data_IF_459389928154
#
_entry.id   IF_459389928154
#
_cell.length_a   1.000
_cell.length_b   1.000
_cell.length_c   1.000
_cell.angle_alpha   90.00
_cell.angle_beta   90.00
_cell.angle_gamma   90.00
#
_symmetry.space_group_name_H-M   'P 1'
#
loop_
_entity.id
_entity.type
_entity.pdbx_description
1 polymer ?
#
# COMPACT_ATOMS: atom_id res chain seq x y z
N UNK A 1 24.97 -15.87 15.62
CA UNK A 1 24.32 -14.86 16.14
C UNK A 1 23.14 -15.16 15.76
N UNK A 2 22.26 -14.33 16.44
CA UNK A 2 21.06 -14.35 16.25
C UNK A 2 20.67 -12.80 15.52
N UNK A 3 20.14 -12.12 14.78
CA UNK A 3 20.08 -11.56 13.61
C UNK A 3 19.96 -10.52 14.57
N UNK A 4 20.03 -8.94 14.50
CA UNK A 4 19.07 -7.50 15.34
C UNK A 4 18.06 -7.54 14.15
N UNK A 5 17.31 -7.04 14.53
CA UNK A 5 16.18 -6.43 14.29
C UNK A 5 15.33 -5.36 14.22
N UNK A 6 15.47 -4.35 13.48
CA UNK A 6 14.62 -2.46 13.91
C UNK A 6 13.20 -2.59 13.67
N UNK A 7 12.52 -2.60 14.64
CA UNK A 7 11.07 -2.27 14.27
C UNK A 7 11.17 -0.57 14.02
N UNK A 8 10.34 -0.41 12.98
CA UNK A 8 10.48 1.17 12.36
C UNK A 8 9.03 1.66 12.85
N UNK A 9 8.64 2.65 13.72
CA UNK A 9 7.80 3.24 14.13
C UNK A 9 7.12 4.72 13.18
N UNK A 10 6.83 5.48 12.25
CA UNK A 10 6.08 6.60 12.11
C UNK A 10 5.38 7.24 12.65
N UNK A 11 5.66 7.63 13.33
CA UNK A 11 4.73 8.95 13.97
C UNK A 11 4.22 10.07 13.94
N UNK A 12 2.66 10.52 13.65
CA UNK A 12 2.33 11.60 13.27
C UNK A 12 0.54 11.87 13.84
N UNK A 13 0.30 12.38 15.21
CA UNK A 13 -0.74 12.52 15.89
C UNK A 13 -1.62 11.66 16.06
N UNK A 14 -0.83 10.63 16.63
CA UNK A 14 -1.17 9.60 17.59
C UNK A 14 -1.36 9.25 19.08
N UNK A 15 -1.01 10.47 19.47
CA UNK A 15 -1.23 10.34 21.33
C UNK A 15 -2.01 9.39 21.62
N UNK A 16 -3.36 8.96 21.06
CA UNK A 16 -4.21 8.09 22.15
C UNK A 16 -3.64 6.66 22.10
N UNK A 17 -2.18 6.12 21.11
CA UNK A 17 -2.14 4.64 20.97
C UNK A 17 -0.79 4.95 20.59
N UNK A 18 -0.05 5.72 20.80
CA UNK A 18 1.36 5.66 20.40
C UNK A 18 2.07 5.12 21.30
N UNK A 19 1.98 5.03 22.34
CA UNK A 19 2.24 4.47 23.87
C UNK A 19 2.46 2.83 23.70
N UNK A 20 1.05 2.46 23.53
CA UNK A 20 0.61 0.96 23.07
C UNK A 20 1.27 0.49 21.88
N UNK A 21 1.70 1.24 20.36
CA UNK A 21 2.54 0.43 19.50
C UNK A 21 3.46 0.51 19.98
N UNK A 22 4.84 1.55 20.95
CA UNK A 22 5.85 1.22 20.83
C UNK A 22 6.41 -0.16 21.95
N UNK A 23 5.21 0.07 23.17
CA UNK A 23 5.31 -1.23 24.04
C UNK A 23 5.58 -2.19 23.23
N UNK A 24 4.01 -2.96 22.63
CA UNK A 24 4.30 -3.57 21.42
C UNK A 24 5.50 -4.09 20.95
N UNK A 25 6.30 -2.72 20.35
CA UNK A 25 6.96 -3.22 19.71
C UNK A 25 8.48 -3.79 21.07
N UNK A 26 8.81 -2.59 21.77
CA UNK A 26 9.58 -3.34 23.14
C UNK A 26 9.00 -4.79 23.77
N UNK A 27 8.09 -5.04 23.77
CA UNK A 27 7.46 -6.42 24.47
C UNK A 27 7.61 -7.33 23.15
N UNK A 28 8.34 -7.69 22.41
CA UNK A 28 8.55 -8.73 21.84
C UNK A 28 9.64 -9.84 22.41
N UNK A 29 8.89 -10.87 22.25
CA UNK A 29 9.96 -12.47 22.67
C UNK A 29 11.01 -12.26 22.69
N UNK A 30 11.47 -11.84 21.10
CA UNK A 30 12.63 -12.04 20.21
C UNK A 30 13.28 -10.57 21.18
N UNK A 31 14.34 -10.52 21.97
CA UNK A 31 15.38 -10.01 22.51
C UNK A 31 16.47 -9.15 21.56
N UNK A 32 16.91 -9.41 20.84
CA UNK A 32 17.96 -8.78 19.84
C UNK A 32 17.38 -7.76 19.09
N UNK A 33 16.82 -6.83 19.35
CA UNK A 33 15.87 -5.76 19.25
C UNK A 33 16.25 -4.34 18.93
N UNK A 34 16.48 -3.50 18.19
CA UNK A 34 16.11 -1.98 18.40
C UNK A 34 14.69 -1.33 17.95
N UNK A 35 14.39 -0.20 18.70
CA UNK A 35 13.23 0.47 18.41
C UNK A 35 13.31 1.73 17.80
N UNK A 36 13.06 2.36 16.37
CA UNK A 36 13.24 3.86 16.11
C UNK A 36 11.94 4.05 15.91
N UNK A 37 11.70 5.01 16.73
CA UNK A 37 10.50 6.11 16.92
C UNK A 37 11.00 7.41 15.79
N UNK A 38 10.32 7.46 14.64
CA UNK A 38 10.47 8.61 13.73
C UNK A 38 9.33 9.54 13.90
N UNK A 39 9.29 10.82 14.96
CA UNK A 39 8.23 11.80 14.86
C UNK A 39 8.07 12.51 13.70
N UNK A 40 6.77 12.72 12.80
CA UNK A 40 7.25 13.20 11.65
C UNK A 40 6.74 14.54 11.90
N UNK A 41 6.83 15.31 13.10
CA UNK A 41 6.46 16.51 13.61
C UNK A 41 4.90 16.72 13.93
N UNK A 42 4.69 15.90 15.01
CA UNK A 42 3.36 15.83 15.71
C UNK A 42 3.35 17.17 16.71
N UNK A 43 2.06 17.62 16.58
CA UNK A 43 1.41 18.41 17.36
C UNK A 43 0.42 18.21 18.30
N UNK A 44 0.32 16.76 18.82
CA UNK A 44 -0.11 16.77 19.92
C UNK A 44 0.74 16.39 20.96
N UNK A 45 0.49 15.37 21.70
CA UNK A 45 1.42 14.50 23.47
C UNK A 45 1.97 13.67 22.43
N UNK A 46 2.28 13.04 21.19
CA UNK A 46 2.60 11.80 20.70
C UNK A 46 4.32 11.64 21.18
N UNK A 47 4.89 12.78 21.12
CA UNK A 47 6.31 12.47 20.74
C UNK A 47 6.41 12.44 22.39
N UNK A 48 6.00 13.77 23.38
CA UNK A 48 6.08 14.00 24.55
C UNK A 48 6.12 12.77 25.26
N UNK A 49 4.60 11.60 24.62
CA UNK A 49 4.87 10.23 25.76
C UNK A 49 5.55 9.21 24.96
N UNK A 50 6.11 9.20 23.76
CA UNK A 50 6.86 8.21 23.44
C UNK A 50 8.51 8.40 24.28
N UNK A 51 8.96 9.81 24.37
CA UNK A 51 10.17 10.25 25.56
C UNK A 51 10.34 9.85 26.83
N UNK A 52 8.78 9.40 26.90
CA UNK A 52 8.99 9.16 28.72
C UNK A 52 9.14 7.69 28.94
N UNK A 53 9.02 6.83 28.13
CA UNK A 53 9.47 5.87 27.58
C UNK A 53 10.70 5.09 27.82
N UNK A 54 11.36 4.64 29.01
CA UNK A 54 12.65 4.76 29.63
C UNK A 54 13.09 2.89 29.10
N UNK A 55 13.21 2.83 27.46
CA UNK A 55 13.98 1.82 27.46
C UNK A 55 15.53 1.65 26.39
N UNK A 56 16.60 1.12 26.86
CA UNK A 56 17.75 1.36 25.97
C UNK A 56 17.89 0.95 24.67
N UNK A 57 16.50 0.29 24.00
CA UNK A 57 16.63 0.02 22.74
C UNK A 57 15.78 0.84 22.40
N UNK A 58 14.57 1.81 22.82
CA UNK A 58 14.20 2.94 22.30
C UNK A 58 15.46 3.85 21.95
N UNK A 59 15.07 4.22 20.48
CA UNK A 59 15.47 5.36 19.88
C UNK A 59 14.31 6.26 18.89
N UNK A 60 14.65 7.61 19.41
CA UNK A 60 13.71 8.61 18.81
C UNK A 60 14.37 9.73 18.19
N UNK A 61 13.68 9.92 17.17
CA UNK A 61 14.18 11.06 16.06
C UNK A 61 13.22 11.56 15.53
N UNK A 62 13.25 13.21 15.34
CA UNK A 62 12.11 14.04 15.13
C UNK A 62 12.50 14.52 13.66
N UNK A 63 11.55 15.05 12.97
CA UNK A 63 11.81 15.90 11.39
C UNK A 63 10.33 16.73 11.77
N UNK A 64 10.47 17.97 10.87
CA UNK A 64 9.27 18.78 9.88
C UNK A 64 8.38 17.78 8.99
N UNK A 65 7.33 17.66 9.26
CA UNK A 65 6.20 16.91 8.83
C UNK A 65 6.24 16.90 7.55
N UNK A 66 7.03 15.45 6.61
CA UNK A 66 7.24 15.36 5.59
C UNK A 66 6.26 14.08 4.90
N UNK A 67 5.45 13.33 5.91
CA UNK A 67 4.79 12.88 5.78
C UNK A 67 5.09 10.85 5.37
N UNK A 68 4.59 10.04 5.92
CA UNK A 68 5.06 8.25 6.52
C UNK A 68 5.57 7.86 5.67
N UNK A 69 6.21 8.20 4.50
CA UNK A 69 7.15 7.59 3.72
C UNK A 69 8.64 7.97 3.80
N UNK A 70 9.06 9.48 4.39
CA UNK A 70 10.17 10.38 4.44
C UNK A 70 10.44 9.67 5.61
N UNK A 71 9.54 9.68 6.93
CA UNK A 71 9.42 8.96 8.36
C UNK A 71 10.08 7.64 8.26
N UNK A 72 9.63 6.63 7.71
CA UNK A 72 10.14 5.59 7.20
C UNK A 72 11.60 5.18 6.46
N UNK A 73 11.84 6.26 5.65
CA UNK A 73 12.79 6.36 4.70
C UNK A 73 13.78 6.58 5.83
N UNK A 74 13.57 7.66 6.76
CA UNK A 74 14.94 8.61 7.65
C UNK A 74 14.76 6.43 8.66
N UNK A 75 13.85 5.90 9.18
CA UNK A 75 14.11 4.64 9.67
C UNK A 75 15.23 3.97 9.45
N UNK A 76 14.72 3.72 8.28
CA UNK A 76 15.39 2.44 7.40
C UNK A 76 16.98 3.26 7.30
N UNK A 77 17.32 4.54 6.99
CA UNK A 77 18.55 4.74 6.66
C UNK A 77 19.17 4.81 8.54
N UNK A 78 18.54 4.73 9.59
CA UNK A 78 18.70 4.93 10.85
C UNK A 78 18.68 3.39 11.79
N UNK A 79 18.36 2.26 11.15
CA UNK A 79 18.51 1.25 11.38
C UNK A 79 19.49 0.08 11.26
N UNK A 80 20.19 -0.26 12.19
CA UNK A 80 21.29 -1.56 12.16
C UNK A 80 20.56 -2.52 12.30
N UNK A 81 20.22 -2.87 12.25
CA UNK A 81 19.55 -4.21 12.47
C UNK A 81 19.37 -4.92 10.86
N UNK A 82 19.79 -6.20 10.91
CA UNK A 82 19.27 -7.11 9.43
C UNK A 82 18.44 -7.04 8.80
N UNK A 83 17.61 -7.03 9.52
CA UNK A 83 15.99 -6.87 9.35
C UNK A 83 15.26 -5.97 10.00
N UNK A 84 14.45 -5.95 9.51
CA UNK A 84 13.27 -3.87 9.11
C UNK A 84 11.91 -4.96 9.57
N UNK A 85 11.20 -4.44 10.40
CA UNK A 85 9.90 -4.82 10.54
C UNK A 85 9.21 -2.85 11.00
N UNK A 86 8.54 -3.17 9.80
CA UNK A 86 7.60 -1.78 10.08
C UNK A 86 6.29 -2.02 10.91
N UNK A 87 5.82 -1.02 11.71
CA UNK A 87 5.06 -0.91 12.58
C UNK A 87 3.74 0.60 12.69
N UNK A 88 2.54 0.57 12.18
CA UNK A 88 1.89 1.82 12.18
C UNK A 88 1.99 2.55 13.78
N UNK A 89 1.93 3.48 13.97
CA UNK A 89 1.76 4.11 15.66
C UNK A 89 0.53 3.83 16.38
N UNK A 90 -0.14 3.57 15.36
CA UNK A 90 -1.78 3.27 15.78
C UNK A 90 -2.24 1.63 15.64
N UNK A 91 -1.19 0.47 15.54
CA UNK A 91 -1.25 -0.80 15.22
C UNK A 91 -0.42 -1.50 16.53
N UNK A 92 -0.45 -2.90 16.85
CA UNK A 92 0.34 -3.40 17.59
C UNK A 92 0.90 -4.46 17.05
N UNK A 93 2.29 -4.62 17.20
CA UNK A 93 2.72 -6.03 17.16
C UNK A 93 2.42 -7.23 18.01
N UNK A 94 2.07 -8.57 17.93
CA UNK A 94 1.99 -9.27 18.44
C UNK A 94 3.24 -9.73 19.19
N UNK A 95 3.25 -10.39 20.70
CA UNK A 95 4.66 -10.68 21.37
C UNK A 95 5.61 -11.53 20.86
N UNK A 96 5.15 -12.76 19.85
CA UNK A 96 5.83 -13.41 19.53
C UNK A 96 6.53 -13.27 17.64
N UNK A 97 5.58 -12.12 17.45
CA UNK A 97 5.69 -11.95 16.05
C UNK A 97 7.07 -11.90 15.23
N UNK A 98 8.05 -11.10 16.26
CA UNK A 98 9.56 -11.73 15.25
C UNK A 98 10.11 -12.67 15.51
N UNK A 99 9.58 -13.56 16.54
CA UNK A 99 9.91 -14.68 16.84
C UNK A 99 9.85 -15.66 15.82
N UNK A 100 8.91 -15.91 15.35
CA UNK A 100 7.68 -16.75 14.84
C UNK A 100 8.81 -16.46 13.41
N UNK A 101 8.31 -15.03 13.00
CA UNK A 101 9.02 -14.27 11.42
C UNK A 101 10.49 -15.24 11.64
N UNK A 102 11.25 -15.04 12.10
CA UNK A 102 13.08 -15.41 11.76
C UNK A 102 12.97 -16.61 11.61
N UNK A 103 12.13 -17.53 12.71
CA UNK A 103 12.15 -19.04 12.85
C UNK A 103 11.90 -19.48 11.26
N UNK A 104 11.02 -18.83 10.83
CA UNK A 104 10.28 -19.36 9.63
C UNK A 104 11.46 -18.46 8.25
N UNK A 105 11.94 -17.35 8.39
CA UNK A 105 12.78 -16.57 7.61
C UNK A 105 13.82 -17.72 7.80
N UNK A 106 14.88 -17.80 8.39
CA UNK A 106 15.84 -19.06 8.48
C UNK A 106 15.92 -20.37 7.50
N UNK A 107 14.56 -20.91 7.09
CA UNK A 107 14.30 -21.76 6.20
C UNK A 107 14.29 -21.15 4.67
N UNK A 108 14.32 -19.82 4.55
CA UNK A 108 14.26 -19.50 3.43
C UNK A 108 15.03 -19.17 2.55
N UNK A 109 15.27 -19.22 1.24
CA UNK A 109 16.34 -18.73 0.13
C UNK A 109 17.04 -17.12 0.56
N UNK A 110 17.99 -16.68 -0.24
CA UNK A 110 18.56 -15.66 0.01
C UNK A 110 17.41 -14.40 -0.65
N UNK A 111 16.80 -14.52 -1.64
CA UNK A 111 15.90 -13.34 -1.88
C UNK A 111 14.30 -13.57 -1.92
N UNK A 112 14.59 -14.43 -0.37
CA UNK A 112 12.94 -14.89 0.10
C UNK A 112 12.61 -13.86 0.93
N UNK A 113 11.31 -13.54 1.44
CA UNK A 113 10.79 -13.19 2.33
C UNK A 113 9.54 -13.20 3.25
N UNK A 114 9.70 -13.97 4.84
CA UNK A 114 8.25 -14.35 4.97
C UNK A 114 7.41 -12.91 5.42
N UNK A 115 5.80 -14.10 5.05
CA UNK A 115 4.99 -12.74 5.87
C UNK A 115 4.10 -13.27 5.91
N UNK A 116 3.62 -12.77 6.95
CA UNK A 116 2.15 -13.38 7.87
C UNK A 116 0.84 -12.45 7.99
N UNK A 117 -0.20 -13.31 8.61
CA UNK A 117 -1.87 -12.36 8.93
C UNK A 117 -1.46 -11.15 9.29
N UNK A 118 -2.67 -10.46 9.57
CA UNK A 118 -2.96 -9.74 10.58
C UNK A 118 -4.18 -9.77 11.33
N UNK A 119 -4.73 -9.03 12.30
CA UNK A 119 -6.17 -9.34 12.79
C UNK A 119 -6.65 -7.55 12.77
N UNK A 120 -7.80 -7.64 11.93
CA UNK A 120 -8.46 -5.98 13.02
C UNK A 120 -9.01 -5.68 14.21
N UNK A 121 -8.25 -5.06 14.88
CA UNK A 121 -8.58 -4.64 16.06
C UNK A 121 -9.53 -3.80 16.34
N UNK A 122 -10.46 -3.16 17.57
CA UNK A 122 -11.09 -1.91 17.66
C UNK A 122 -10.07 -1.04 18.83
N UNK A 123 -10.98 0.17 19.09
CA UNK A 123 -9.90 1.23 19.26
C UNK A 123 -9.01 1.09 20.85
N UNK A 124 -9.90 -0.26 22.00
CA UNK A 124 -9.11 -1.36 22.76
C UNK A 124 -8.72 -2.18 22.61
N UNK A 125 -7.91 -2.28 21.15
CA UNK A 125 -6.94 -3.38 21.17
C UNK A 125 -8.14 -4.89 20.56
N UNK A 126 -8.92 -4.82 20.89
CA UNK A 126 -10.04 -6.48 21.21
C UNK A 126 -10.42 -7.04 19.41
N UNK A 127 -9.86 -7.93 19.15
CA UNK A 127 -9.38 -8.84 18.09
C UNK A 127 -11.76 -9.30 17.54
N UNK A 128 -11.74 -8.29 16.43
CA UNK A 128 -13.34 -8.79 15.80
C UNK A 128 -13.29 -8.87 14.40
N UNK A 129 -11.93 -9.20 13.65
CA UNK A 129 -11.90 -9.72 12.34
C UNK A 129 -10.57 -9.97 12.03
N UNK A 130 -10.73 -11.60 11.78
CA UNK A 130 -9.27 -12.13 11.78
C UNK A 130 -9.07 -12.15 9.93
N UNK A 131 -7.90 -11.71 9.56
CA UNK A 131 -7.37 -11.51 7.93
C UNK A 131 -7.09 -12.86 7.78
N UNK A 132 -7.46 -14.28 6.50
CA UNK A 132 -6.64 -14.63 6.41
C UNK A 132 -6.16 -14.43 4.89
N UNK A 133 -5.24 -14.63 4.93
CA UNK A 133 -4.65 -14.46 3.23
C UNK A 133 -4.83 -14.97 2.34
N UNK A 134 -5.33 -14.92 1.14
CA UNK A 134 -5.50 -15.97 0.27
C UNK A 134 -4.68 -17.06 -0.31
N UNK A 135 -3.86 -17.23 0.23
CA UNK A 135 -2.55 -18.44 -0.12
C UNK A 135 -3.02 -18.78 -1.63
N UNK A 136 -3.94 -18.99 -1.80
CA UNK A 136 -4.56 -20.37 -2.54
C UNK A 136 -4.62 -19.18 -4.14
N UNK A 137 -4.86 -17.98 -3.92
CA UNK A 137 -4.82 -17.05 -5.11
C UNK A 137 -3.55 -16.95 -5.10
N UNK A 138 -2.91 -16.07 -4.46
CA UNK A 138 -1.35 -16.31 -4.39
C UNK A 138 -0.73 -16.99 -5.11
N UNK A 139 -0.50 -18.28 -5.25
CA UNK A 139 0.15 -19.19 -5.42
C UNK A 139 0.04 -19.37 -6.77
N UNK A 140 -0.94 -19.63 -7.37
CA UNK A 140 -1.66 -18.93 -8.60
C UNK A 140 -1.35 -18.93 -9.80
N UNK A 141 -0.83 -17.30 -9.28
CA UNK A 141 -0.62 -16.27 -9.79
C UNK A 141 0.96 -15.72 -10.06
N UNK A 142 1.44 -15.10 -11.06
CA UNK A 142 2.83 -14.63 -11.62
C UNK A 142 2.68 -13.71 -10.21
N UNK A 143 3.74 -13.53 -9.64
CA UNK A 143 4.02 -12.66 -8.12
C UNK A 143 4.06 -11.55 -8.56
N UNK A 144 4.53 -10.98 -9.17
CA UNK A 144 4.96 -9.30 -10.07
C UNK A 144 3.30 -8.85 -10.13
N UNK A 145 2.77 -9.94 -10.99
CA UNK A 145 1.57 -9.45 -11.16
C UNK A 145 0.46 -9.44 -10.40
N UNK A 146 0.63 -10.09 -9.39
CA UNK A 146 -0.17 -10.35 -8.27
C UNK A 146 -0.23 -8.88 -7.59
N UNK A 147 1.20 -8.84 -6.67
CA UNK A 147 1.22 -7.64 -6.60
C UNK A 147 0.85 -5.93 -7.31
N UNK A 148 0.81 -6.34 -8.18
CA UNK A 148 0.34 -5.33 -9.35
C UNK A 148 -0.95 -5.32 -8.75
N UNK A 149 -2.20 -6.21 -8.83
CA UNK A 149 -3.19 -6.16 -9.53
C UNK A 149 -4.20 -6.58 -8.10
N UNK A 150 -2.83 -6.72 -6.63
CA UNK A 150 -3.63 -6.57 -5.31
C UNK A 150 -2.94 -5.91 -4.14
N UNK A 151 -3.52 -5.76 -3.65
CA UNK A 151 -3.13 -4.32 -2.31
C UNK A 151 -3.62 -4.68 -1.19
N UNK A 152 -3.41 -5.79 -0.56
CA UNK A 152 -3.84 -6.30 0.29
C UNK A 152 -2.55 -6.68 1.03
N UNK A 153 -1.55 -6.47 1.15
CA UNK A 153 -0.17 -6.89 1.96
C UNK A 153 0.16 -5.54 3.09
N UNK A 154 -0.42 -5.62 3.82
CA UNK A 154 -0.21 -4.38 4.84
C UNK A 154 1.45 -4.17 5.05
N UNK A 155 2.21 -3.12 5.67
CA UNK A 155 3.76 -3.01 5.50
C UNK A 155 4.15 -3.38 6.50
N UNK A 156 3.00 -4.03 8.27
CA UNK A 156 3.85 -4.69 8.78
C UNK A 156 3.44 -6.08 8.94
N UNK A 157 3.09 -6.92 7.38
CA UNK A 157 3.28 -8.55 7.24
C UNK A 157 4.47 -8.73 7.42
N UNK A 158 5.55 -8.15 5.92
CA UNK A 158 6.40 -8.79 6.29
C UNK A 158 7.15 -8.69 7.49
N UNK A 159 8.49 -9.49 7.29
CA UNK A 159 9.78 -8.99 8.05
C UNK A 159 10.67 -8.98 7.05
N UNK A 160 11.36 -7.64 6.95
CA UNK A 160 11.75 -7.08 5.41
C UNK A 160 13.67 -7.89 5.54
N UNK A 161 14.30 -7.95 4.90
CA UNK A 161 15.60 -7.59 4.93
C UNK A 161 16.03 -6.36 4.66
N UNK A 162 16.87 -5.65 5.41
CA UNK A 162 17.22 -4.31 5.38
C UNK A 162 18.02 -3.94 3.98
N UNK A 163 18.82 -4.73 3.32
CA UNK A 163 19.29 -4.91 2.69
C UNK A 163 18.86 -4.48 0.91
N UNK A 164 17.39 -4.88 1.04
CA UNK A 164 16.84 -5.03 -0.22
C UNK A 164 15.73 -3.66 -0.10
N UNK A 165 15.26 -3.05 1.24
CA UNK A 165 15.18 -1.72 1.60
C UNK A 165 15.88 -0.98 1.01
N UNK A 166 17.14 -1.14 0.83
CA UNK A 166 18.03 0.07 0.73
C UNK A 166 18.75 -0.08 -0.83
N UNK A 167 18.67 -1.40 -1.30
CA UNK A 167 18.87 -1.35 -2.78
C UNK A 167 17.58 -0.94 -3.61
N UNK A 168 16.34 -1.09 -3.37
CA UNK A 168 15.07 -0.10 -3.89
C UNK A 168 14.99 1.52 -3.36
N UNK A 169 15.85 1.47 -2.90
CA UNK A 169 16.23 3.37 -1.93
C UNK A 169 14.38 3.14 -1.08
N UNK A 170 14.45 2.40 -0.46
CA UNK A 170 12.79 2.46 0.12
C UNK A 170 11.60 2.95 -0.38
N UNK A 171 10.65 3.84 0.33
CA UNK A 171 10.12 4.23 0.32
C UNK A 171 9.39 5.45 -0.74
N UNK A 172 9.04 5.60 -1.85
CA UNK A 172 8.61 7.05 -2.65
C UNK A 172 7.88 7.84 -1.68
N UNK A 173 8.89 9.17 -1.74
CA UNK A 173 8.59 10.21 -0.96
C UNK A 173 7.25 11.06 -1.46
N UNK A 174 7.01 11.13 -2.27
CA UNK A 174 6.19 11.60 -2.90
C UNK A 174 4.72 11.15 -2.97
N UNK A 175 4.61 10.09 -2.19
CA UNK A 175 3.22 8.99 -2.58
C UNK A 175 2.68 9.07 -1.22
N UNK A 176 1.60 9.65 -1.42
CA UNK A 176 0.13 9.62 -0.11
C UNK A 176 -0.71 9.06 0.28
N UNK A 177 -0.77 7.27 -0.95
CA UNK A 177 -1.45 6.36 -0.32
C UNK A 177 -0.72 5.57 -1.06
N UNK A 178 -1.08 4.13 -0.94
CA UNK A 178 -0.43 2.75 -1.56
C UNK A 178 0.71 2.87 -1.27
N UNK A 179 1.80 3.34 -0.51
CA UNK A 179 2.57 3.71 -0.20
C UNK A 179 3.51 2.43 -0.12
N UNK A 180 3.03 1.66 0.65
CA UNK A 180 3.77 -0.26 1.25
C UNK A 180 3.70 -0.71 -0.42
N UNK A 181 2.23 -0.88 -1.03
CA UNK A 181 2.19 -1.78 -2.29
C UNK A 181 2.85 -1.47 -3.23
N UNK A 182 3.42 0.03 -3.31
CA UNK A 182 4.52 0.35 -4.22
C UNK A 182 5.49 0.04 -3.74
N UNK A 183 5.87 -0.02 -2.88
CA UNK A 183 6.85 -0.59 -2.32
C UNK A 183 7.35 -2.23 -2.15
N UNK A 184 6.47 -2.98 -2.19
CA UNK A 184 6.47 -4.17 -2.58
C UNK A 184 6.31 -4.85 -3.63
N UNK A 185 5.76 -3.85 -4.83
CA UNK A 185 5.97 -3.87 -6.22
C UNK A 185 7.36 -3.76 -6.44
N UNK A 186 7.90 -2.58 -6.00
CA UNK A 186 9.59 -2.63 -6.37
C UNK A 186 10.57 -3.98 -5.87
N UNK A 187 10.56 -4.30 -4.97
CA UNK A 187 10.79 -5.66 -4.58
C UNK A 187 10.81 -6.56 -4.63
N UNK A 188 9.62 -6.67 -5.26
CA UNK A 188 9.07 -8.26 -6.27
C UNK A 188 9.66 -8.00 -7.60
N UNK A 189 9.33 -6.86 -8.48
CA UNK A 189 10.28 -6.57 -9.73
C UNK A 189 11.63 -6.66 -9.95
N UNK A 190 12.28 -6.59 -8.58
CA UNK A 190 13.81 -6.50 -8.46
C UNK A 190 14.13 -8.30 -7.85
N UNK A 191 13.17 -9.09 -7.99
CA UNK A 191 13.67 -10.22 -7.62
C UNK A 191 13.22 -11.10 -6.31
N UNK A 192 12.74 -10.42 -5.42
CA UNK A 192 12.28 -10.30 -3.90
C UNK A 192 11.02 -11.55 -4.07
N UNK A 193 11.06 -12.46 -3.49
CA UNK A 193 10.18 -13.44 -3.35
C UNK A 193 9.26 -13.31 -2.02
N UNK A 194 7.91 -13.19 -1.94
CA UNK A 194 7.61 -13.21 -0.57
C UNK A 194 6.76 -14.16 -0.47
N UNK A 195 7.16 -14.65 0.25
CA UNK A 195 6.67 -16.24 1.11
C UNK A 195 5.24 -16.29 2.14
N UNK A 196 4.46 -16.58 2.02
CA UNK A 196 3.61 -16.79 2.63
C UNK A 196 3.75 -17.56 3.79
N UNK A 197 3.40 -17.45 5.50
CA UNK A 197 3.22 -18.39 6.40
C UNK A 197 1.59 -17.80 7.52
N UNK A 198 1.12 -18.81 7.66
CA UNK A 198 0.15 -18.67 8.45
C UNK A 198 0.17 -18.24 9.94
N UNK A 199 0.49 -16.89 9.62
CA UNK A 199 1.41 -16.33 11.47
C UNK A 199 0.61 -14.95 11.68
N UNK A 200 0.03 -15.15 12.59
CA UNK A 200 -0.50 -13.83 12.93
C UNK A 200 0.80 -13.07 13.63
N UNK A 201 0.83 -11.49 13.08
CA UNK A 201 1.76 -10.74 12.97
C UNK A 201 1.59 -9.33 14.11
N UNK A 202 0.01 -9.28 13.54
CA UNK A 202 0.00 -7.74 14.31
C UNK A 202 -1.48 -7.28 14.65
N UNK A 203 -2.00 -6.63 15.12
CA UNK A 203 -3.32 -6.19 15.11
C UNK A 203 -3.32 -4.90 14.59
N UNK A 204 -4.32 -4.93 13.38
CA UNK A 204 -4.23 -3.79 12.57
C UNK A 204 -5.81 -2.52 13.33
N UNK A 205 -5.59 -1.55 13.57
CA UNK A 205 -6.24 -0.84 14.44
C UNK A 205 -7.38 -0.01 13.62
N UNK A 206 -8.88 -0.37 13.53
CA UNK A 206 -9.49 0.37 12.76
C UNK A 206 -10.61 0.73 13.75
N UNK A 207 -10.72 2.36 13.11
CA UNK A 207 -11.51 3.56 13.89
C UNK A 207 -11.46 4.59 12.80
N UNK A 208 -12.89 4.89 13.59
CA UNK A 208 -13.30 6.17 11.94
C UNK A 208 -12.74 7.50 12.80
N UNK A 209 -11.58 8.23 12.19
CA UNK A 209 -11.47 9.18 11.86
C UNK A 209 -11.41 10.09 10.70
N UNK A 210 -11.25 11.27 10.87
CA UNK A 210 -11.49 11.90 9.55
C UNK A 210 -9.80 12.39 9.01
N UNK A 211 -9.42 12.13 10.15
CA UNK A 211 -7.22 12.27 9.51
C UNK A 211 -6.80 11.23 9.20
N UNK A 212 -7.39 10.31 9.22
CA UNK A 212 -6.76 8.34 8.19
C UNK A 212 -6.34 9.42 7.18
N UNK A 213 -5.16 8.85 6.57
CA UNK A 213 -4.95 8.56 4.80
C UNK A 213 -6.35 7.88 4.17
N UNK A 214 -6.68 6.92 4.64
CA UNK A 214 -7.79 6.33 3.80
C UNK A 214 -8.92 6.99 3.75
N UNK A 215 -9.28 7.99 4.97
CA UNK A 215 -10.31 8.81 4.68
C UNK A 215 -10.81 9.46 3.57
N UNK A 216 -12.37 9.21 2.91
CA UNK A 216 -12.51 9.78 1.81
C UNK A 216 -12.50 11.51 1.50
N UNK A 217 -12.01 11.77 2.13
CA UNK A 217 -11.50 13.78 2.54
C UNK A 217 -10.31 13.47 1.85
N UNK A 218 -9.58 12.74 1.77
CA UNK A 218 -7.95 12.11 1.37
C UNK A 218 -7.87 11.56 -0.09
N UNK A 219 -8.83 11.44 -0.49
CA UNK A 219 -8.97 10.83 -2.14
C UNK A 219 -8.64 11.61 -2.71
N UNK A 220 -8.75 12.41 -2.84
CA UNK A 220 -8.23 13.63 -4.13
C UNK A 220 -6.69 13.98 -3.69
N UNK A 221 -5.76 14.11 -2.71
CA UNK A 221 -4.85 13.86 -2.84
C UNK A 221 -4.11 12.53 -3.19
N UNK A 222 -4.67 11.41 -2.69
CA UNK A 222 -4.05 10.41 -2.82
C UNK A 222 -4.07 9.86 -4.49
N UNK A 223 -5.34 10.30 -5.58
CA UNK A 223 -5.29 10.50 -6.65
C UNK A 223 -4.56 11.67 -7.56
N UNK A 224 -3.95 12.32 -7.02
CA UNK A 224 -3.15 13.42 -7.73
C UNK A 224 -1.33 12.69 -7.95
N UNK A 225 -1.36 11.55 -7.11
CA UNK A 225 -0.13 10.58 -7.22
C UNK A 225 -0.53 9.23 -8.15
N UNK A 226 -2.03 8.94 -8.59
CA UNK A 226 -1.93 7.81 -9.33
C UNK A 226 -1.70 8.42 -11.12
N UNK A 227 -1.61 8.59 -11.67
CA UNK A 227 -0.99 9.07 -12.95
C UNK A 227 0.46 8.91 -12.74
N UNK A 228 1.18 9.41 -12.17
CA UNK A 228 2.47 9.52 -11.91
C UNK A 228 3.29 7.83 -11.22
N UNK A 229 2.17 7.24 -10.56
CA UNK A 229 2.38 6.37 -9.71
C UNK A 229 2.09 4.81 -11.29
N UNK A 230 1.16 5.02 -12.24
CA UNK A 230 1.11 4.42 -13.01
C UNK A 230 2.19 4.66 -14.40
N UNK A 231 2.30 5.68 -14.23
CA UNK A 231 3.82 6.18 -15.15
C UNK A 231 4.84 5.34 -14.45
N UNK A 232 5.56 5.59 -13.38
CA UNK A 232 6.56 4.85 -12.54
C UNK A 232 6.03 2.87 -12.94
N UNK A 233 5.20 2.10 -12.75
CA UNK A 233 4.79 1.50 -12.49
C UNK A 233 4.96 0.42 -14.18
N UNK A 234 4.85 1.73 -15.10
CA UNK A 234 4.69 1.24 -16.44
C UNK A 234 6.53 0.98 -16.72
N UNK A 235 7.35 2.08 -16.40
CA UNK A 235 8.91 1.94 -16.81
C UNK A 235 9.20 1.24 -16.18
N UNK A 236 8.97 0.43 -14.76
CA UNK A 236 9.27 -0.74 -14.32
C UNK A 236 9.11 -2.24 -15.07
N UNK A 237 8.05 -2.07 -15.32
CA UNK A 237 7.43 -2.96 -16.29
C UNK A 237 8.18 -3.40 -17.36
N UNK A 238 8.13 -2.02 -18.01
CA UNK A 238 9.33 -1.96 -19.28
C UNK A 238 10.67 -2.77 -19.60
N UNK A 239 11.31 -2.03 -18.56
CA UNK A 239 12.51 -2.53 -17.81
C UNK A 239 13.01 -4.19 -17.55
N UNK A 240 11.99 -4.66 -17.11
CA UNK A 240 11.86 -6.25 -16.93
C UNK A 240 11.33 -6.94 -17.71
N UNK A 241 10.24 -6.62 -18.37
CA UNK A 241 9.71 -7.04 -19.34
C UNK A 241 9.42 -7.11 -20.70
N UNK A 242 9.91 -5.12 -21.37
CA UNK A 242 9.87 -5.19 -22.35
C UNK A 242 8.90 -4.25 -23.23
N UNK A 243 8.54 -3.35 -24.37
CA UNK A 243 7.68 -2.88 -24.70
C UNK A 243 6.27 -3.42 -25.26
N UNK A 244 6.39 -4.52 -25.46
CA UNK A 244 5.73 -5.50 -25.82
C UNK A 244 4.44 -5.82 -25.26
N UNK A 245 3.06 -5.67 -25.98
CA UNK A 245 1.90 -6.18 -24.55
C UNK A 245 2.12 -7.06 -24.20
N UNK A 246 1.97 -7.45 -22.95
CA UNK A 246 2.18 -8.12 -22.07
C UNK A 246 0.27 -7.88 -21.16
N UNK A 247 0.33 -8.69 -20.32
CA UNK A 247 -0.51 -8.58 -18.88
C UNK A 247 -0.17 -7.57 -18.30
N UNK A 248 0.70 -7.34 -17.67
CA UNK A 248 1.57 -6.06 -17.13
C UNK A 248 0.99 -4.67 -17.81
N UNK A 249 1.55 -4.11 -18.68
CA UNK A 249 1.12 -3.26 -19.96
C UNK A 249 -0.68 -3.35 -19.80
N UNK A 250 -1.44 -4.44 -19.92
CA UNK A 250 -2.63 -4.60 -20.30
C UNK A 250 -3.26 -3.99 -18.80
N UNK A 251 -2.97 -4.55 -17.53
CA UNK A 251 -3.18 -4.27 -16.61
C UNK A 251 -2.97 -2.73 -16.20
N UNK A 252 -1.77 -2.27 -16.58
CA UNK A 252 -1.80 -0.75 -16.34
C UNK A 252 -2.80 0.51 -17.09
N UNK A 253 -2.72 -0.29 -18.93
CA UNK A 253 -3.63 0.63 -19.41
C UNK A 253 -4.65 0.50 -18.95
N UNK A 254 -5.44 -0.28 -18.36
CA UNK A 254 -6.74 -0.25 -17.82
C UNK A 254 -6.87 0.66 -16.61
N UNK A 255 -5.66 0.83 -15.88
CA UNK A 255 -6.01 1.75 -14.38
C UNK A 255 -5.45 3.16 -14.92
N UNK A 256 -5.13 3.44 -15.81
CA UNK A 256 -4.87 4.54 -16.34
C UNK A 256 -6.42 4.82 -16.70
N UNK A 257 -7.22 4.40 -17.70
CA UNK A 257 -8.91 3.91 -17.93
C UNK A 257 -9.55 4.50 -16.77
N UNK A 258 -9.07 4.05 -15.53
CA UNK A 258 -10.15 3.80 -14.50
C UNK A 258 -9.98 5.07 -13.52
N UNK A 259 -8.17 5.40 -13.91
CA UNK A 259 -8.04 6.37 -13.38
C UNK A 259 -8.32 8.14 -13.67
N UNK A 260 -8.97 8.09 -14.89
CA UNK A 260 -9.28 8.91 -16.10
C UNK A 260 -10.61 9.13 -15.28
N UNK A 261 -11.80 7.92 -15.35
CA UNK A 261 -13.14 8.30 -15.27
C UNK A 261 -13.53 8.98 -13.34
N UNK A 262 -12.32 8.38 -12.41
CA UNK A 262 -12.63 9.00 -10.74
C UNK A 262 -11.83 10.89 -11.59
N UNK A 263 -10.60 11.09 -12.32
CA UNK A 263 -10.64 12.37 -12.43
C UNK A 263 -11.75 12.95 -12.61
N UNK A 264 -12.64 12.66 -14.38
CA UNK A 264 -13.73 13.19 -14.89
C UNK A 264 -14.62 12.86 -13.36
N UNK A 265 -14.84 12.27 -12.66
CA UNK A 265 -15.59 12.76 -11.48
C UNK A 265 -15.66 13.68 -10.72
N UNK A 266 -14.53 14.06 -10.42
CA UNK A 266 -13.66 15.22 -9.67
C UNK A 266 -13.50 16.63 -10.08
N UNK A 267 -13.90 16.81 -12.06
CA UNK A 267 -14.33 17.86 -12.91
C UNK A 267 -12.77 18.41 -13.37
N UNK A 268 -11.55 17.83 -12.58
CA UNK A 268 -10.01 17.33 -13.23
C UNK A 268 -9.97 16.84 -14.62
N UNK A 269 -10.48 17.77 -15.77
CA UNK A 269 -10.18 17.19 -17.04
C UNK A 269 -9.15 17.75 -17.56
N UNK A 270 -8.00 17.81 -17.15
CA UNK A 270 -6.87 18.08 -17.86
C UNK A 270 -6.07 16.36 -17.44
N UNK A 271 -6.13 16.37 -16.06
CA UNK A 271 -5.58 15.16 -15.93
C UNK A 271 -6.13 13.27 -16.24
N UNK A 272 -7.69 14.10 -16.27
CA UNK A 272 -8.28 13.04 -17.08
C UNK A 272 -8.28 12.38 -18.39
N UNK A 273 -7.85 13.44 -19.29
CA UNK A 273 -7.36 13.62 -20.53
C UNK A 273 -6.32 12.91 -20.46
N UNK A 274 -5.19 13.49 -19.89
CA UNK A 274 -3.76 12.36 -19.73
C UNK A 274 -3.99 11.09 -19.69
N UNK A 275 -4.76 10.53 -18.77
CA UNK A 275 -4.82 9.27 -17.93
C UNK A 275 -5.42 7.91 -18.95
N UNK A 276 -6.93 9.27 -20.00
CA UNK A 276 -7.37 8.55 -20.78
C UNK A 276 -6.25 8.14 -22.15
N UNK A 277 -5.28 9.13 -22.47
CA UNK A 277 -4.29 9.30 -23.30
C UNK A 277 -3.62 8.22 -23.49
N UNK A 278 -2.93 8.11 -22.02
CA UNK A 278 -1.80 6.86 -21.82
C UNK A 278 -2.01 5.54 -21.76
N UNK A 279 -4.18 5.62 -21.36
CA UNK A 279 -4.35 4.07 -21.25
C UNK A 279 -4.40 3.71 -22.71
N UNK A 280 -4.45 4.40 -23.80
CA UNK A 280 -4.72 4.25 -25.68
C UNK A 280 -3.62 4.20 -25.79
N UNK A 281 -2.05 4.48 -25.32
CA UNK A 281 -1.25 5.01 -26.40
C UNK A 281 -0.31 3.82 -25.40
N UNK A 282 -0.64 2.91 -24.68
CA UNK A 282 0.13 1.79 -24.26
C UNK A 282 -0.14 0.39 -24.76
N UNK A 283 0.72 0.18 -25.40
CA UNK A 283 0.21 -1.27 -25.77
C UNK A 283 0.23 -2.69 -24.64
N UNK A 284 -1.24 -3.50 -25.41
CA UNK A 284 -2.02 -3.97 -24.32
C UNK A 284 -2.55 -5.12 -25.22
N UNK A 285 -2.79 -6.36 -24.48
CA UNK A 285 -3.13 -7.62 -25.08
C UNK A 285 -4.55 -7.76 -25.28
N UNK A 286 -5.08 -8.04 -26.42
CA UNK A 286 -6.84 -7.56 -26.97
C UNK A 286 -7.47 -8.78 -26.15
N UNK A 287 -7.45 -8.29 -25.03
CA UNK A 287 -8.88 -8.65 -24.15
C UNK A 287 -10.21 -8.21 -24.60
N UNK A 288 -11.34 -9.19 -24.04
CA UNK A 288 -12.96 -8.30 -24.56
C UNK A 288 -12.97 -7.21 -23.71
N UNK A 289 -12.96 -7.61 -22.76
CA UNK A 289 -13.12 -6.44 -21.38
C UNK A 289 -11.87 -5.18 -22.10
N UNK A 290 -11.24 -4.99 -21.87
CA UNK A 290 -10.13 -4.18 -22.81
C UNK A 290 -10.71 -2.95 -23.99
N UNK A 291 -11.20 -4.13 -24.91
CA UNK A 291 -11.43 -3.34 -26.60
C UNK A 291 -13.01 -2.43 -26.02
N UNK A 292 -13.53 -3.23 -25.25
CA UNK A 292 -15.13 -2.19 -24.82
C UNK A 292 -14.53 -1.12 -24.29
N UNK A 293 -13.37 -0.82 -22.89
CA UNK A 293 -13.03 0.00 -22.35
C UNK A 293 -12.17 1.05 -23.13
N UNK A 294 -11.39 0.59 -23.82
CA UNK A 294 -10.63 1.68 -25.47
C UNK A 294 -11.63 1.80 -26.25
N UNK A 295 -12.96 1.00 -26.94
CA UNK A 295 -13.97 2.00 -27.12
C UNK A 295 -14.47 2.75 -26.58
N UNK A 296 -15.01 2.55 -25.50
CA UNK A 296 -15.62 4.01 -25.02
C UNK A 296 -14.81 5.48 -24.41
N UNK A 297 -13.34 4.92 -24.25
CA UNK A 297 -11.86 5.61 -24.39
C UNK A 297 -12.38 6.59 -25.49
N UNK A 298 -12.27 5.70 -26.62
CA UNK A 298 -12.05 6.48 -28.00
C UNK A 298 -13.29 7.59 -28.24
N UNK A 299 -14.75 6.47 -27.93
CA UNK A 299 -15.78 7.78 -27.77
C UNK A 299 -16.01 8.92 -27.15
N UNK A 300 -15.66 9.03 -25.92
CA UNK A 300 -15.32 10.31 -25.07
C UNK A 300 -14.73 11.04 -25.49
N UNK A 301 -13.45 10.82 -25.86
CA UNK A 301 -12.67 11.80 -26.65
C UNK A 301 -12.99 12.52 -28.00
N UNK A 302 -13.74 11.85 -28.61
CA UNK A 302 -14.14 12.30 -29.69
C UNK A 302 -15.65 12.92 -29.38
N UNK A 303 -16.83 12.70 -28.43
CA UNK A 303 -17.35 13.43 -28.24
C UNK A 303 -16.53 14.86 -27.23
N UNK A 304 -16.45 14.58 -26.90
CA UNK A 304 -15.59 15.43 -25.30
C UNK A 304 -14.96 16.69 -26.71
N UNK A 305 -14.13 16.53 -27.83
CA UNK A 305 -14.30 17.03 -28.43
C UNK A 305 -14.63 17.82 -29.52
N UNK A 306 -16.34 17.35 -29.86
CA UNK A 306 -17.46 17.86 -30.51
C UNK A 306 -18.21 18.58 -29.25
N UNK A 307 -19.14 18.16 -28.14
CA UNK A 307 -19.18 18.50 -27.38
C UNK A 307 -19.14 19.32 -26.29
N UNK A 308 -18.18 19.36 -26.21
CA UNK A 308 -17.87 20.00 -24.52
C UNK A 308 -17.56 19.23 -23.85
N UNK A 309 -16.08 18.98 -23.29
CA UNK A 309 -15.59 17.49 -22.12
C UNK A 309 -16.68 17.87 -21.16
N UNK A 310 -17.49 18.32 -20.53
CA UNK A 310 -18.55 18.80 -19.41
C UNK A 310 -19.77 18.16 -19.96
N UNK A 311 -20.65 17.71 -21.33
CA UNK A 311 -21.48 17.24 -21.49
C UNK A 311 -21.20 16.11 -21.89
N UNK A 312 -19.93 15.54 -22.55
CA UNK A 312 -19.71 14.47 -22.47
C UNK A 312 -19.36 13.20 -21.13
N UNK A 313 -18.99 14.35 -20.09
CA UNK A 313 -18.96 13.59 -19.00
C UNK A 313 -20.56 12.80 -18.56
N UNK A 314 -21.25 13.82 -18.50
CA UNK A 314 -22.82 13.32 -18.14
C UNK A 314 -23.47 12.79 -18.81
N UNK A 315 -23.01 12.01 -20.40
CA UNK A 315 -23.23 11.42 -21.55
C UNK A 315 -22.78 10.16 -20.77
N UNK A 316 -21.65 10.17 -20.34
CA UNK A 316 -20.70 9.15 -19.70
C UNK A 316 -20.95 8.12 -18.76
N UNK A 317 -21.35 8.92 -17.77
CA UNK A 317 -21.89 8.72 -16.87
C UNK A 317 -23.06 7.93 -16.53
N UNK A 318 -24.03 8.61 -17.50
CA UNK A 318 -25.43 8.09 -17.90
C UNK A 318 -25.53 6.37 -18.68
N UNK A 319 -24.40 6.69 -19.64
CA UNK A 319 -23.92 5.26 -20.22
C UNK A 319 -23.35 4.25 -19.07
N UNK A 320 -22.66 4.88 -18.37
CA UNK A 320 -22.20 4.09 -17.20
C UNK A 320 -23.00 3.60 -15.77
N UNK A 321 -24.08 4.27 -15.48
CA UNK A 321 -25.11 3.60 -15.04
C UNK A 321 -26.24 2.55 -15.39
N UNK A 322 -26.14 2.86 -16.68
CA UNK A 322 -27.01 2.22 -17.70
C UNK A 322 -26.60 0.53 -17.48
N UNK A 323 -24.94 0.73 -18.49
CA UNK A 323 -24.28 -0.40 -18.14
C UNK A 323 -23.98 -1.08 -16.30
N UNK A 324 -24.10 -0.36 -15.42
CA UNK A 324 -24.12 -1.20 -14.03
C UNK A 324 -25.93 -1.67 -13.77
N UNK A 325 -26.54 -1.08 -14.10
CA UNK A 325 -28.14 -1.68 -13.87
C UNK A 325 -28.36 -2.68 -14.82
N UNK A 326 -27.47 -3.03 -15.50
CA UNK A 326 -27.56 -4.33 -16.45
C UNK A 326 -27.33 -5.66 -15.99
N UNK A 327 -26.02 -5.87 -15.14
CA UNK A 327 -25.68 -6.71 -14.27
C UNK A 327 -26.13 -7.15 -12.88
N UNK A 328 -27.32 -8.00 -12.57
CA UNK A 328 -27.61 -8.42 -11.40
C UNK A 328 -26.18 -8.43 -10.54
N UNK A 329 -26.01 -7.32 -9.98
CA UNK A 329 -25.13 -7.43 -8.57
C UNK A 329 -25.47 -8.76 -7.65
N UNK A 330 -25.42 -9.65 -7.85
CA UNK A 330 -25.42 -11.02 -6.92
C UNK A 330 -24.07 -11.59 -6.61
N UNK A 331 -23.00 -10.77 -6.19
CA UNK A 331 -21.64 -10.45 -5.97
C UNK A 331 -20.69 -9.62 -5.03
N UNK A 332 -21.60 -8.79 -4.25
CA UNK A 332 -20.71 -7.68 -3.12
C UNK A 332 -21.37 -7.38 -1.89
N UNK A 333 -22.18 -8.26 -1.48
CA UNK A 333 -23.24 -7.99 -0.05
C UNK A 333 -22.19 -8.59 1.48
N UNK A 334 -21.15 -8.66 0.84
CA UNK A 334 -19.42 -9.19 2.23
C UNK A 334 -19.04 -7.97 2.55
N UNK A 335 -18.44 -7.20 1.58
CA UNK A 335 -17.42 -6.35 1.47
C UNK A 335 -18.48 -4.83 2.28
N UNK A 336 -19.39 -4.53 1.52
CA UNK A 336 -20.21 -3.35 1.76
C UNK A 336 -20.37 -3.58 3.41
N UNK A 337 -20.23 -4.10 3.97
CA UNK A 337 -20.51 -4.05 5.59
C UNK A 337 -19.51 -3.65 6.53
N UNK A 338 -18.30 -3.89 5.75
CA UNK A 338 -17.20 -3.91 6.75
C UNK A 338 -16.77 -1.82 6.43
N UNK A 339 -17.09 -1.37 5.12
CA UNK A 339 -17.14 0.06 4.92
C UNK A 339 -18.20 0.71 4.72
N UNK A 340 -19.32 0.31 5.73
CA UNK A 340 -20.39 1.50 6.44
C UNK A 340 -20.01 2.09 7.77
#
# INVERSE_FOLDING_TARGET
>A
MDPLVSIIIPVYNTEAYVVEAVNSALGQTYQNIEVIVVDDGSTDRSLSLVEQINDSRLRVFTQINQGACVARNRGIAEAKGEFIKFLDSDDILYPEAIAVQLEQQAELGENEVVFGDFDFIDERGKVFYQNVFDEKTYLSADQDYWFLSNWEMLIACPLHKREYLLRCKGFENRLRGGQESFLHIKLSFMGVKFIYRPLRVFGYRSYRTEERISCQRNKLRTIADWSWRLDSLLDIVQKKYGKDPNAYSTFISQNYFNVALIYFRFDRYAEGRYCLRRSLDIPHLNYPKLKKSCLIARLYVCFGAVMGYVNATRLFDWFVRIWNSGKNVKKDRKLSKVFR
#
